data_IF_038815840097
#
_entry.id   IF_038815840097
#
_cell.length_a   1.000
_cell.length_b   1.000
_cell.length_c   1.000
_cell.angle_alpha   90.00
_cell.angle_beta   90.00
_cell.angle_gamma   90.00
#
_symmetry.space_group_name_H-M   'P 1'
#
loop_
_entity.id
_entity.type
_entity.pdbx_description
1 polymer ?
#
# COMPACT_ATOMS: atom_id res chain seq x y z
N UNK A 1 21.21 -6.04 10.73
CA UNK A 1 21.24 -7.49 10.92
C UNK A 1 20.16 -8.06 9.47
N UNK A 2 20.83 -9.01 8.51
CA UNK A 2 20.32 -9.69 7.18
C UNK A 2 18.79 -10.45 8.21
N UNK A 3 17.75 -10.18 7.74
CA UNK A 3 16.68 -11.39 8.02
C UNK A 3 16.63 -12.50 7.38
N UNK A 4 16.45 -13.49 8.28
CA UNK A 4 16.10 -14.63 7.18
C UNK A 4 14.44 -15.18 7.00
N UNK A 5 13.91 -14.53 5.98
CA UNK A 5 12.77 -14.29 5.49
C UNK A 5 11.78 -16.06 5.89
N UNK A 6 12.62 -16.90 5.78
CA UNK A 6 12.06 -18.40 5.34
C UNK A 6 11.74 -18.68 6.95
N UNK A 7 12.68 -17.98 8.32
CA UNK A 7 12.05 -17.82 9.89
C UNK A 7 10.60 -17.17 9.59
N UNK A 8 10.79 -15.97 9.07
CA UNK A 8 9.31 -14.97 9.30
C UNK A 8 8.29 -15.81 8.81
N UNK A 9 8.46 -16.67 7.78
CA UNK A 9 7.55 -17.23 6.70
C UNK A 9 6.65 -18.55 7.37
N UNK A 10 7.66 -19.28 7.99
CA UNK A 10 7.51 -20.67 8.28
C UNK A 10 5.59 -20.68 9.42
N UNK A 11 5.94 -19.57 10.50
CA UNK A 11 4.99 -19.78 11.09
C UNK A 11 3.83 -19.22 10.59
N UNK A 12 3.63 -18.33 9.79
CA UNK A 12 2.27 -17.90 9.02
C UNK A 12 2.01 -18.88 8.15
N UNK A 13 2.67 -19.71 7.15
CA UNK A 13 2.55 -20.53 6.96
C UNK A 13 1.79 -21.69 7.27
N UNK A 14 2.32 -22.27 8.15
CA UNK A 14 2.05 -23.48 9.40
C UNK A 14 0.63 -22.68 9.45
N UNK A 15 0.42 -21.38 9.94
CA UNK A 15 -0.90 -21.07 10.45
C UNK A 15 -1.99 -21.25 9.26
N UNK A 16 -1.54 -20.61 8.41
CA UNK A 16 -2.77 -20.72 6.86
C UNK A 16 -3.04 -21.70 6.06
N UNK A 17 -2.12 -22.54 6.41
CA UNK A 17 -1.83 -23.92 5.25
C UNK A 17 -1.29 -23.94 4.00
N UNK A 18 -1.45 -24.56 3.07
CA UNK A 18 -1.12 -24.57 1.53
C UNK A 18 -2.07 -23.90 0.70
N UNK A 19 -2.39 -22.87 1.01
CA UNK A 19 -3.49 -21.90 0.03
C UNK A 19 -2.82 -21.22 -0.66
N UNK A 20 -3.48 -21.49 -1.82
CA UNK A 20 -3.01 -20.49 -3.20
C UNK A 20 -3.74 -18.81 -3.03
N UNK A 21 -2.88 -17.80 -2.77
CA UNK A 21 -3.44 -17.11 -2.85
C UNK A 21 -3.58 -15.96 -4.13
N UNK A 22 -4.48 -15.37 -4.18
CA UNK A 22 -5.03 -14.55 -5.47
C UNK A 22 -4.40 -13.35 -5.49
N UNK A 23 -4.68 -12.39 -4.02
CA UNK A 23 -4.16 -11.67 -3.94
C UNK A 23 -3.87 -11.05 -2.31
N UNK A 24 -2.51 -10.34 -2.36
CA UNK A 24 -2.30 -9.49 -1.32
C UNK A 24 -2.26 -8.45 -1.05
N UNK A 25 -2.76 -7.86 0.30
CA UNK A 25 -3.57 -6.25 0.79
C UNK A 25 -3.15 -5.79 2.00
N UNK A 26 -1.99 -4.89 1.67
CA UNK A 26 -1.67 -4.02 3.01
C UNK A 26 -2.25 -2.66 2.66
N UNK A 27 -2.68 -2.92 4.28
CA UNK A 27 -3.73 -2.04 4.01
C UNK A 27 -2.68 -0.47 5.59
N UNK A 28 -3.29 0.29 4.94
CA UNK A 28 -2.73 2.06 5.64
C UNK A 28 -3.29 1.91 6.71
N UNK A 29 -3.34 3.73 7.62
CA UNK A 29 -3.17 4.61 8.14
C UNK A 29 -5.25 4.35 8.23
N UNK A 30 -5.48 3.90 9.44
CA UNK A 30 -7.21 4.32 9.29
C UNK A 30 -7.95 3.52 7.99
N UNK A 31 -6.99 2.58 7.02
CA UNK A 31 -7.68 1.97 6.06
C UNK A 31 -8.12 0.48 7.05
N UNK A 32 -7.47 -0.17 7.71
CA UNK A 32 -7.24 -1.24 8.93
C UNK A 32 -8.58 -2.40 8.77
N UNK A 33 -10.10 -1.53 9.01
CA UNK A 33 -11.33 -1.99 8.84
C UNK A 33 -11.70 -2.74 7.62
N UNK A 34 -10.94 -2.48 6.71
CA UNK A 34 -11.56 -2.96 5.10
C UNK A 34 -11.40 -4.85 5.92
N UNK A 35 -10.66 -4.94 6.61
CA UNK A 35 -10.95 -6.40 6.77
C UNK A 35 -11.70 -7.05 7.48
N UNK A 36 -12.53 -6.53 7.69
CA UNK A 36 -13.85 -6.96 8.39
C UNK A 36 -15.06 -7.07 7.17
N UNK A 37 -14.94 -6.75 5.62
CA UNK A 37 -15.45 -6.53 4.58
C UNK A 37 -15.46 -7.86 4.20
N UNK A 38 -14.35 -8.70 4.67
CA UNK A 38 -14.10 -10.18 4.04
C UNK A 38 -14.29 -11.46 4.88
N UNK A 39 -14.38 -12.21 4.75
CA UNK A 39 -14.96 -13.71 5.44
C UNK A 39 -13.44 -13.83 5.98
N UNK A 40 -12.93 -13.56 7.29
CA UNK A 40 -11.90 -14.05 8.04
C UNK A 40 -11.94 -15.46 8.36
N UNK A 41 -10.81 -16.32 7.34
CA UNK A 41 -10.86 -17.80 8.19
C UNK A 41 -9.51 -18.26 8.79
N UNK A 42 -8.76 -17.02 9.15
CA UNK A 42 -7.69 -17.19 10.15
C UNK A 42 -6.99 -16.30 10.67
N UNK A 43 -6.36 -16.05 11.47
CA UNK A 43 -5.38 -14.86 11.57
C UNK A 43 -3.77 -15.03 12.67
N UNK A 44 -2.60 -14.44 12.10
CA UNK A 44 -2.01 -14.36 13.28
C UNK A 44 -1.55 -13.07 13.84
N UNK A 45 -0.85 -12.98 14.89
CA UNK A 45 -0.33 -11.57 15.31
C UNK A 45 0.89 -11.20 14.70
N UNK A 46 1.68 -10.16 14.29
CA UNK A 46 2.78 -10.58 13.66
C UNK A 46 3.96 -10.46 15.12
N UNK A 47 3.45 -10.26 16.45
CA UNK A 47 3.88 -10.14 17.47
C UNK A 47 4.25 -11.40 18.04
N UNK A 48 3.35 -12.63 17.44
CA UNK A 48 3.71 -13.98 17.60
C UNK A 48 4.61 -14.79 16.41
N UNK A 49 5.26 -13.60 15.84
CA UNK A 49 6.11 -14.62 14.59
C UNK A 49 7.51 -13.97 14.77
N UNK A 50 8.42 -14.67 15.17
CA UNK A 50 9.75 -14.45 15.54
C UNK A 50 10.49 -13.14 14.61
N UNK A 51 11.30 -12.16 14.56
CA UNK A 51 11.76 -11.60 14.31
C UNK A 51 10.62 -10.62 13.02
N UNK A 52 9.70 -10.91 12.86
CA UNK A 52 8.61 -9.90 12.44
C UNK A 52 8.74 -8.32 13.22
N UNK A 53 8.96 -7.24 12.93
CA UNK A 53 9.14 -6.25 13.76
C UNK A 53 7.49 -5.71 13.93
N UNK A 54 7.59 -5.42 15.23
CA UNK A 54 6.39 -4.36 15.58
C UNK A 54 5.97 -3.05 15.29
N UNK A 55 5.36 -2.69 14.88
CA UNK A 55 4.92 -1.43 14.92
C UNK A 55 4.28 -0.54 15.90
N UNK A 56 5.12 0.17 15.95
CA UNK A 56 4.88 1.58 17.63
C UNK A 56 3.77 2.47 17.47
N UNK A 57 3.31 3.02 15.61
CA UNK A 57 2.17 3.53 15.44
C UNK A 57 0.77 3.45 15.83
N UNK A 58 -0.01 4.03 16.49
CA UNK A 58 -1.17 3.53 16.68
C UNK A 58 -2.35 3.58 15.41
N UNK A 59 -3.39 2.28 15.93
CA UNK A 59 -3.85 1.55 14.92
C UNK A 59 -3.02 0.56 13.64
N UNK A 60 -1.96 0.27 13.94
CA UNK A 60 -1.22 -0.35 12.99
C UNK A 60 -0.96 -1.70 13.94
N UNK A 61 -2.64 -2.58 14.03
CA UNK A 61 -2.99 -3.66 15.02
C UNK A 61 -1.86 -4.52 14.75
N UNK A 62 -0.73 -4.54 14.11
CA UNK A 62 0.38 -5.70 13.54
C UNK A 62 -0.85 -7.08 13.44
N UNK A 63 -1.66 -7.50 12.62
CA UNK A 63 -2.53 -8.89 12.16
C UNK A 63 -2.07 -8.99 10.59
N UNK A 64 -1.97 -10.38 10.62
CA UNK A 64 -1.94 -10.61 9.02
C UNK A 64 -3.29 -11.45 9.14
N UNK A 65 -4.07 -11.67 8.22
CA UNK A 65 -5.55 -12.11 7.70
C UNK A 65 -5.61 -13.39 6.44
N UNK A 66 -5.53 -14.42 6.94
CA UNK A 66 -6.08 -15.12 5.63
C UNK A 66 -7.88 -15.32 5.55
N UNK A 67 -8.25 -14.53 4.51
CA UNK A 67 -9.58 -14.20 4.25
C UNK A 67 -9.78 -14.35 3.14
N UNK A 68 -11.38 -15.02 2.80
CA UNK A 68 -12.00 -15.41 1.90
C UNK A 68 -12.74 -14.78 0.92
N UNK A 69 -12.91 -14.24 -0.28
CA UNK A 69 -13.75 -13.65 -1.04
C UNK A 69 -13.98 -13.64 -2.61
N UNK A 70 -14.73 -13.66 -3.13
CA UNK A 70 -15.28 -14.16 -4.49
C UNK A 70 -14.69 -15.87 -5.19
N UNK A 71 -14.86 -16.43 -4.16
CA UNK A 71 -13.90 -18.05 -4.27
C UNK A 71 -12.72 -18.21 -4.66
N UNK A 72 -12.14 -16.95 -3.89
CA UNK A 72 -10.83 -16.78 -3.57
C UNK A 72 -9.94 -16.69 -2.30
N UNK A 73 -8.82 -17.08 -1.79
CA UNK A 73 -8.32 -16.55 -1.25
C UNK A 73 -7.39 -15.29 -0.93
N UNK A 74 -7.30 -14.94 0.01
CA UNK A 74 -6.68 -12.98 0.29
C UNK A 74 -5.72 -13.39 0.90
N UNK A 75 -4.52 -13.01 1.23
CA UNK A 75 -3.44 -12.28 2.70
C UNK A 75 -4.18 -10.57 2.61
N UNK A 76 -4.42 -10.60 4.17
CA UNK A 76 -4.26 -8.90 4.34
C UNK A 76 -3.54 -8.99 5.85
N UNK A 77 -2.62 -7.96 5.40
CA UNK A 77 -1.65 -7.16 6.55
C UNK A 77 -2.48 -5.27 6.81
N UNK A 78 -3.15 -6.15 8.05
CA UNK A 78 -3.54 -5.15 9.35
C UNK A 78 -2.49 -4.11 9.72
N UNK A 79 -2.09 -3.18 9.01
CA UNK A 79 -0.81 -2.34 9.45
C UNK A 79 0.11 -2.67 9.03
N UNK A 80 1.59 -1.85 8.64
CA UNK A 80 2.50 -1.42 8.21
C UNK A 80 3.65 -0.68 9.06
N UNK A 81 4.91 -1.51 8.95
CA UNK A 81 6.24 -1.16 9.45
C UNK A 81 6.61 0.15 8.63
N UNK A 82 7.30 1.10 8.83
CA UNK A 82 7.59 2.85 8.50
C UNK A 82 9.20 2.37 8.69
N UNK A 83 10.17 3.13 7.67
CA UNK A 83 11.46 3.46 8.12
C UNK A 83 12.12 4.03 9.21
N UNK A 84 10.91 4.90 9.55
CA UNK A 84 10.91 6.57 10.73
C UNK A 84 10.80 5.24 12.06
N UNK A 85 10.14 4.48 12.04
CA UNK A 85 10.76 3.62 13.16
C UNK A 85 11.70 2.90 13.61
N UNK A 86 12.50 2.97 12.57
CA UNK A 86 14.08 2.28 13.13
C UNK A 86 14.40 0.98 11.86
N UNK A 87 13.17 0.78 11.49
CA UNK A 87 13.74 -0.62 11.26
C UNK A 87 14.24 -0.51 9.99
N UNK A 88 15.17 -1.52 9.66
CA UNK A 88 15.53 -1.72 7.95
C UNK A 88 14.70 -1.68 7.07
N UNK A 89 15.17 -1.49 5.67
CA UNK A 89 14.44 -1.68 4.51
C UNK A 89 13.86 -3.30 4.65
N UNK A 90 14.73 -3.99 4.59
CA UNK A 90 14.14 -5.42 4.52
C UNK A 90 12.80 -6.00 5.45
N UNK A 91 12.92 -5.30 6.68
CA UNK A 91 11.86 -5.49 7.55
C UNK A 91 10.68 -4.91 7.17
N UNK A 92 11.10 -3.14 6.20
CA UNK A 92 9.62 -2.87 5.72
C UNK A 92 9.07 -3.39 4.89
N UNK A 93 9.48 -3.59 3.87
CA UNK A 93 9.19 -4.76 3.13
C UNK A 93 8.38 -6.39 2.85
N UNK A 94 8.87 -6.95 4.89
CA UNK A 94 8.05 -8.00 4.93
C UNK A 94 6.66 -8.13 4.20
N UNK A 95 5.69 -7.77 4.62
CA UNK A 95 4.45 -7.89 3.98
C UNK A 95 4.38 -8.22 2.45
N UNK A 96 5.36 -7.89 1.19
CA UNK A 96 5.62 -7.68 0.16
C UNK A 96 6.04 -9.13 0.01
N UNK A 97 7.08 -9.23 0.96
CA UNK A 97 7.84 -10.82 0.96
C UNK A 97 7.25 -11.98 0.76
N UNK A 98 6.42 -11.52 2.04
CA UNK A 98 4.97 -12.72 2.54
C UNK A 98 4.46 -12.92 1.61
N UNK A 99 3.75 -12.02 0.23
CA UNK A 99 3.21 -12.07 -0.35
C UNK A 99 3.72 -13.08 -1.65
N UNK A 100 4.64 -12.50 -2.07
CA UNK A 100 5.24 -13.09 -3.22
C UNK A 100 5.86 -14.97 -2.32
N UNK A 101 6.31 -15.02 -1.40
CA UNK A 101 6.82 -16.46 -1.13
C UNK A 101 5.19 -17.87 -0.95
N UNK A 102 3.57 -16.61 -0.29
CA UNK A 102 2.66 -17.46 -1.18
C UNK A 102 2.23 -17.29 -2.10
N UNK A 103 3.23 -17.14 -3.26
CA UNK A 103 2.77 -16.95 -4.57
C UNK A 103 1.58 -16.01 -5.15
N UNK A 104 1.53 -15.26 -4.06
CA UNK A 104 0.00 -14.28 -4.29
C UNK A 104 0.61 -13.73 -6.09
N UNK A 105 -0.88 -13.55 -6.78
CA UNK A 105 -1.27 -12.63 -8.08
C UNK A 105 -0.50 -11.24 -7.91
N UNK A 106 -1.00 -10.74 -7.16
CA UNK A 106 -0.92 -9.31 -7.56
C UNK A 106 -1.17 -8.65 -5.55
N UNK A 107 -0.68 -7.25 -5.97
CA UNK A 107 -0.58 -6.78 -4.26
C UNK A 107 -1.45 -5.54 -4.43
N UNK A 108 -1.86 -5.25 -3.39
CA UNK A 108 -2.84 -4.16 -3.58
C UNK A 108 -1.94 -3.40 -2.35
N UNK A 109 -1.02 -2.32 -2.29
CA UNK A 109 -0.65 -1.32 -1.52
C UNK A 109 -1.64 -0.04 -1.60
N UNK A 110 -2.10 -0.10 -0.31
CA UNK A 110 -2.91 1.20 0.42
C UNK A 110 -2.11 2.02 1.08
N UNK A 111 -2.13 3.43 0.99
CA UNK A 111 -2.04 4.72 2.33
C UNK A 111 -2.82 6.05 2.57
N UNK A 112 -2.46 6.31 3.69
CA UNK A 112 -2.89 7.83 3.59
C UNK A 112 -2.04 8.74 3.16
N UNK A 113 -2.34 9.54 2.90
CA UNK A 113 -1.26 10.56 1.79
C UNK A 113 -1.93 11.96 1.95
N UNK A 114 -1.04 13.00 2.20
CA UNK A 114 -1.49 14.27 1.66
C UNK A 114 -1.21 14.91 0.54
N UNK A 115 -2.52 15.73 0.22
CA UNK A 115 -2.41 16.45 -0.98
C UNK A 115 -1.76 17.60 -1.28
N UNK A 116 -1.46 17.22 -2.38
CA UNK A 116 -0.13 18.40 -2.70
C UNK A 116 -0.87 19.11 -4.30
N UNK A 117 -1.85 18.34 -4.84
CA UNK A 117 -2.33 19.11 -6.23
C UNK A 117 -3.68 19.58 -5.96
N UNK A 118 -3.79 20.37 -6.44
CA UNK A 118 -5.04 21.39 -6.88
C UNK A 118 -6.24 20.25 -6.65
N UNK A 119 -6.67 19.34 -7.92
CA UNK A 119 -7.48 18.68 -8.02
C UNK A 119 -7.39 17.16 -6.85
N UNK A 120 -6.72 17.52 -6.04
CA UNK A 120 -7.24 16.69 -4.69
C UNK A 120 -7.26 17.60 -3.88
N UNK A 121 -8.78 16.28 -2.80
CA UNK A 121 -8.76 16.69 -1.50
C UNK A 121 -9.16 15.71 -0.39
N UNK A 122 -9.01 16.11 0.39
CA UNK A 122 -9.49 15.43 1.52
C UNK A 122 -10.94 14.31 1.39
N UNK A 123 -10.59 13.26 1.76
CA UNK A 123 -11.74 11.85 1.24
C UNK A 123 -11.67 11.76 0.04
N UNK A 124 -10.47 12.06 -1.23
CA UNK A 124 -9.95 11.73 -2.46
C UNK A 124 -9.37 10.10 -2.09
N UNK A 125 -9.76 9.37 -3.09
CA UNK A 125 -8.90 8.20 -3.69
C UNK A 125 -8.06 8.77 -4.92
N UNK A 126 -6.94 7.69 -4.53
CA UNK A 126 -6.06 8.68 -5.77
C UNK A 126 -4.97 6.94 -6.42
N UNK A 127 -5.04 6.59 -7.68
CA UNK A 127 -4.18 5.91 -7.87
C UNK A 127 -3.21 6.00 -8.44
N UNK A 128 -2.24 5.62 -7.59
CA UNK A 128 -0.49 5.72 -7.81
C UNK A 128 -0.20 5.30 -9.00
N UNK A 129 -0.15 6.46 -9.95
CA UNK A 129 0.47 5.99 -11.68
C UNK A 129 2.01 6.21 -11.54
N UNK A 130 2.77 7.21 -10.55
CA UNK A 130 3.94 7.05 -10.79
C UNK A 130 4.46 7.77 -9.15
N UNK A 131 5.91 7.68 -9.39
CA UNK A 131 6.58 7.22 -8.13
C UNK A 131 7.63 8.63 -8.18
N UNK A 132 7.44 9.55 -7.17
CA UNK A 132 8.65 10.30 -7.04
C UNK A 132 9.58 9.79 -5.39
N UNK A 133 10.82 9.80 -5.70
CA UNK A 133 11.66 9.36 -4.51
C UNK A 133 13.14 10.09 -4.77
N UNK A 134 13.23 11.08 -5.34
CA UNK A 134 14.59 11.42 -5.84
C UNK A 134 15.83 11.30 -4.89
N UNK A 135 15.32 11.88 -4.17
CA UNK A 135 16.24 12.14 -2.88
C UNK A 135 16.27 10.95 -1.71
N UNK A 136 15.70 9.72 -1.89
CA UNK A 136 15.76 8.47 -1.27
C UNK A 136 16.20 7.22 -2.05
N UNK A 137 16.96 7.49 -3.25
CA UNK A 137 17.37 6.62 -3.88
C UNK A 137 18.66 5.87 -3.45
N UNK A 138 19.77 6.30 -2.70
CA UNK A 138 20.62 6.00 -2.24
C UNK A 138 19.77 5.01 -1.25
N UNK A 139 19.29 5.30 -0.36
CA UNK A 139 18.18 4.77 0.90
C UNK A 139 17.52 2.79 0.29
N UNK A 140 17.16 3.57 -0.85
CA UNK A 140 16.12 2.19 -1.63
C UNK A 140 17.10 1.72 -2.20
N UNK A 141 18.84 1.80 -2.12
CA UNK A 141 19.64 1.13 -2.99
C UNK A 141 19.45 -0.56 -3.77
N UNK A 142 18.90 -0.88 -2.62
CA UNK A 142 18.79 -2.41 -2.73
C UNK A 142 17.94 -2.96 -3.22
N UNK A 143 16.37 -2.13 -3.52
CA UNK A 143 15.70 -2.33 -3.88
C UNK A 143 15.22 -1.56 -5.36
N UNK A 144 15.93 -0.60 -5.35
CA UNK A 144 16.27 -0.06 -6.81
C UNK A 144 17.06 -0.43 -7.64
N UNK A 145 18.50 -1.72 -7.21
CA UNK A 145 19.37 -1.85 -8.23
C UNK A 145 19.39 -2.99 -9.26
N UNK A 146 18.06 -3.13 -9.22
CA UNK A 146 17.52 -4.15 -10.48
C UNK A 146 17.84 -3.61 -11.89
N UNK A 147 18.70 -4.06 -12.61
CA UNK A 147 19.01 -3.94 -13.99
C UNK A 147 17.79 -3.81 -14.89
N UNK A 148 16.74 -4.62 -14.26
CA UNK A 148 15.36 -4.74 -15.21
C UNK A 148 15.00 -3.35 -15.59
N UNK A 149 15.00 -2.66 -16.40
CA UNK A 149 14.16 -1.36 -16.78
C UNK A 149 12.63 -1.76 -16.99
N UNK A 150 12.24 -2.30 -15.68
CA UNK A 150 10.61 -2.40 -15.41
C UNK A 150 10.27 -1.06 -14.55
N UNK A 151 9.05 -0.42 -15.23
CA UNK A 151 8.68 0.28 -14.52
C UNK A 151 7.98 -0.35 -13.30
N UNK A 152 8.14 0.47 -12.13
CA UNK A 152 7.49 -0.10 -10.70
C UNK A 152 5.91 -0.12 -11.00
N UNK A 153 5.16 0.40 -11.94
CA UNK A 153 3.71 0.80 -11.87
C UNK A 153 3.53 0.50 -13.38
N UNK A 154 2.32 -0.89 -12.99
CA UNK A 154 2.16 -1.11 -15.04
C UNK A 154 0.74 -0.64 -15.01
N UNK A 155 0.65 0.22 -15.99
CA UNK A 155 0.04 1.08 -16.90
C UNK A 155 -1.28 0.69 -16.92
N UNK A 156 -0.74 -0.60 -17.90
CA UNK A 156 -2.37 -1.66 -18.44
C UNK A 156 -3.58 -1.99 -17.01
N UNK A 157 -2.60 -2.28 -16.09
CA UNK A 157 -3.15 -2.74 -14.94
C UNK A 157 -4.08 -1.82 -13.91
N UNK A 158 -3.05 -0.33 -14.03
CA UNK A 158 -4.01 0.94 -13.69
C UNK A 158 -4.95 1.07 -14.75
N UNK A 159 -4.86 1.64 -15.71
CA UNK A 159 -5.74 1.39 -16.71
C UNK A 159 -7.36 1.05 -16.57
N UNK A 160 -6.89 -0.68 -16.10
CA UNK A 160 -7.90 -1.58 -15.88
C UNK A 160 -8.56 -1.22 -14.53
N UNK A 161 -8.05 -0.93 -13.67
CA UNK A 161 -8.39 -0.45 -12.11
C UNK A 161 -9.14 0.97 -12.60
N UNK A 162 -8.70 1.75 -12.99
CA UNK A 162 -9.61 3.12 -13.50
C UNK A 162 -10.76 2.84 -13.91
N UNK A 163 -10.92 2.13 -15.02
CA UNK A 163 -11.92 1.63 -15.65
C UNK A 163 -12.93 1.31 -14.66
N UNK A 164 -12.25 0.26 -14.21
CA UNK A 164 -13.48 -0.64 -12.80
C UNK A 164 -13.99 0.32 -12.16
N UNK A 165 -13.18 1.80 -11.45
CA UNK A 165 -14.03 2.92 -10.86
C UNK A 165 -14.93 3.09 -11.61
N UNK A 166 -14.85 3.53 -12.69
CA UNK A 166 -15.84 4.63 -13.80
C UNK A 166 -17.05 3.96 -13.37
N UNK A 167 -17.13 2.05 -13.72
CA UNK A 167 -18.84 0.99 -13.75
C UNK A 167 -19.02 1.31 -12.40
N UNK A 168 -18.21 1.37 -11.32
CA UNK A 168 -19.03 1.36 -10.18
C UNK A 168 -19.29 2.83 -9.39
N UNK A 169 -19.40 3.72 -10.61
CA UNK A 169 -19.41 4.88 -10.22
C UNK A 169 -18.88 5.77 -8.45
N UNK A 170 -17.45 5.44 -9.08
CA UNK A 170 -16.61 5.93 -7.71
C UNK A 170 -15.84 6.55 -8.71
N UNK A 171 -15.45 8.10 -8.09
CA UNK A 171 -14.34 8.82 -8.50
C UNK A 171 -13.14 8.14 -8.32
N UNK A 172 -12.23 8.10 -8.94
CA UNK A 172 -10.87 7.69 -8.66
C UNK A 172 -9.54 8.43 -9.12
N UNK A 173 -9.14 9.50 -8.75
CA UNK A 173 -7.95 10.10 -9.49
C UNK A 173 -7.04 9.31 -9.58
N UNK A 174 -5.80 9.73 -10.48
CA UNK A 174 -4.90 9.56 -10.85
C UNK A 174 -3.53 10.54 -10.76
N UNK A 175 -2.57 9.92 -9.82
CA UNK A 175 -1.33 10.97 -9.86
C UNK A 175 -0.25 10.40 -9.35
N UNK A 176 1.20 11.23 -9.38
CA UNK A 176 2.40 10.72 -8.80
C UNK A 176 2.73 10.73 -7.41
N UNK A 177 3.05 10.17 -6.67
CA UNK A 177 3.15 9.94 -5.07
C UNK A 177 4.49 10.39 -4.79
N UNK A 178 4.63 11.05 -4.02
CA UNK A 178 6.19 11.38 -3.71
C UNK A 178 6.61 10.59 -2.06
N UNK A 179 7.86 9.77 -2.52
CA UNK A 179 8.06 9.96 -0.78
C UNK A 179 8.76 10.67 0.08
N UNK A 180 8.29 11.20 1.36
CA UNK A 180 9.02 11.60 2.72
C UNK A 180 9.44 10.28 4.08
N UNK A 181 10.71 10.95 4.46
CA UNK A 181 10.77 9.17 5.34
C UNK A 181 9.99 9.93 6.40
N UNK A 182 9.40 10.39 6.90
CA UNK A 182 9.04 10.94 8.35
C UNK A 182 10.17 10.84 9.55
N UNK A 183 9.79 11.19 10.97
CA UNK A 183 8.70 10.91 11.24
C UNK A 183 7.36 12.58 10.84
N UNK A 184 8.58 13.59 11.04
CA UNK A 184 8.31 14.17 11.11
C UNK A 184 7.35 14.58 9.86
N UNK A 185 6.08 15.49 9.56
CA UNK A 185 5.53 16.38 8.23
C UNK A 185 6.70 17.15 7.75
N UNK A 186 6.17 17.00 6.49
CA UNK A 186 6.97 18.28 5.29
C UNK A 186 6.95 19.60 5.80
N UNK A 187 7.89 20.13 5.03
CA UNK A 187 7.89 21.65 5.77
C UNK A 187 6.81 22.40 4.53
N UNK A 188 6.26 23.59 4.35
CA UNK A 188 6.43 23.83 3.53
C UNK A 188 7.20 24.48 1.97
N UNK A 189 8.27 24.85 2.38
CA UNK A 189 8.98 24.41 1.19
C UNK A 189 9.46 23.09 0.93
N UNK A 190 9.04 22.34 1.25
CA UNK A 190 9.55 21.00 1.08
C UNK A 190 8.11 20.60 0.06
N UNK A 191 6.95 21.02 0.22
CA UNK A 191 5.60 20.83 -0.85
C UNK A 191 5.65 21.89 -1.91
N UNK A 192 6.10 22.78 -1.91
CA UNK A 192 6.58 23.38 -3.15
C UNK A 192 7.66 23.14 -4.27
N UNK A 193 8.47 22.54 -3.68
CA UNK A 193 9.09 22.11 -4.06
C UNK A 193 8.77 20.74 -4.92
N UNK A 194 7.84 19.49 -4.12
CA UNK A 194 7.06 18.65 -4.71
C UNK A 194 6.23 19.30 -6.18
N UNK A 195 5.46 20.23 -5.64
CA UNK A 195 4.54 20.67 -6.49
C UNK A 195 4.99 21.03 -7.83
N UNK A 196 6.30 21.58 -7.57
CA UNK A 196 7.32 22.19 -9.19
C UNK A 196 8.22 20.93 -9.75
N UNK A 197 7.84 19.25 -8.71
CA UNK A 197 8.40 18.52 -9.70
C UNK A 197 7.04 17.27 -9.86
N UNK A 198 5.87 17.88 -10.18
CA UNK A 198 4.51 17.39 -10.40
C UNK A 198 4.32 16.15 -9.78
N UNK A 199 4.10 16.09 -8.67
CA UNK A 199 3.54 15.72 -7.37
C UNK A 199 2.10 16.00 -7.49
N UNK A 200 1.95 14.57 -7.01
CA UNK A 200 0.44 15.01 -6.46
C UNK A 200 -0.16 14.73 -4.89
N UNK A 201 0.82 13.80 -4.22
CA UNK A 201 0.06 13.34 -3.43
C UNK A 201 1.92 12.87 -2.89
N UNK A 202 1.89 13.33 -1.22
CA UNK A 202 3.37 12.79 -0.36
C UNK A 202 2.58 11.78 0.85
N UNK A 203 3.22 11.15 1.35
CA UNK A 203 3.34 10.06 2.38
C UNK A 203 4.92 9.61 2.99
N UNK A 204 4.73 8.72 3.21
CA UNK A 204 5.83 8.46 4.53
C UNK A 204 6.37 6.47 4.02
N UNK A 205 5.37 5.78 2.95
CA UNK A 205 5.32 4.22 2.68
C UNK A 205 5.29 4.32 1.41
N UNK A 206 4.77 2.95 1.19
CA UNK A 206 4.66 2.50 -0.05
C UNK A 206 5.41 1.92 -1.77
N UNK A 207 6.42 3.07 -0.86
CA UNK A 207 7.44 2.93 -2.29
C UNK A 207 8.54 1.92 -1.88
N UNK A 208 8.80 1.63 -1.08
CA UNK A 208 9.17 0.13 -0.82
C UNK A 208 8.62 -0.92 -1.22
N UNK A 209 7.74 -0.92 -0.64
CA UNK A 209 6.51 -2.22 -1.68
C UNK A 209 6.66 -2.42 -2.79
N UNK A 210 6.45 -1.10 -3.01
CA UNK A 210 6.26 -1.60 -4.35
C UNK A 210 7.81 -1.54 -5.44
N UNK A 211 8.65 -1.21 -4.70
CA UNK A 211 9.77 -1.21 -5.50
C UNK A 211 10.30 -2.98 -5.28
N UNK A 212 10.29 -3.82 -4.04
CA UNK A 212 10.19 -5.15 -3.90
C UNK A 212 9.33 -5.38 -4.81
N UNK A 213 8.29 -5.44 -5.10
CA UNK A 213 7.30 -6.16 -5.66
C UNK A 213 7.65 -6.39 -7.57
N UNK A 214 7.89 -4.97 -7.76
CA UNK A 214 8.39 -5.02 -9.31
C UNK A 214 9.56 -5.23 -9.83
N UNK A 215 10.65 -5.74 -9.05
CA UNK A 215 12.12 -6.35 -8.80
C UNK A 215 11.77 -8.34 -8.41
N UNK A 216 10.33 -8.40 -8.16
CA UNK A 216 10.45 -10.01 -7.96
C UNK A 216 9.27 -10.18 -8.87
N UNK A 217 8.85 -9.67 -10.18
CA UNK A 217 7.92 -9.78 -10.96
C UNK A 217 6.26 -9.65 -10.64
N UNK A 218 6.03 -9.36 -8.96
CA UNK A 218 4.55 -9.40 -8.30
C UNK A 218 3.70 -7.78 -8.78
N UNK A 219 2.88 -8.03 -9.58
CA UNK A 219 2.20 -7.08 -10.29
C UNK A 219 1.21 -6.03 -9.16
N UNK A 220 1.43 -5.02 -9.02
CA UNK A 220 1.10 -3.64 -7.73
C UNK A 220 -0.13 -2.63 -8.78
N UNK A 221 -0.96 -2.99 -7.33
CA UNK A 221 -1.80 -2.01 -7.74
C UNK A 221 -1.64 -0.75 -6.32
N UNK A 222 -1.78 0.44 -6.34
CA UNK A 222 -1.33 1.56 -5.17
C UNK A 222 -2.31 2.35 -5.15
N UNK A 223 -3.05 2.31 -4.26
CA UNK A 223 -4.38 3.82 -3.99
C UNK A 223 -3.83 4.34 -2.54
N UNK A 224 -4.12 5.86 -2.84
CA UNK A 224 -3.76 6.42 -1.42
C UNK A 224 -5.41 7.02 -1.35
N UNK A 225 -5.14 7.32 -0.07
CA UNK A 225 -6.59 7.77 0.50
C UNK A 225 -5.90 9.39 0.83
N UNK A 226 -6.47 10.74 0.26
CA UNK A 226 -5.99 11.63 0.71
C UNK A 226 -6.69 12.33 2.24
N UNK A 227 -6.01 12.23 2.97
CA UNK A 227 -6.60 12.26 4.11
C UNK A 227 -6.56 13.52 4.67
N UNK A 228 -5.58 14.59 4.19
CA UNK A 228 -5.51 15.73 4.44
C UNK A 228 -4.95 16.71 3.62
N UNK A 229 -4.86 17.77 3.41
CA UNK A 229 -3.78 18.87 2.09
C UNK A 229 -2.56 18.94 2.74
N UNK A 230 -1.68 18.53 2.18
CA UNK A 230 0.03 18.59 2.29
C UNK A 230 0.28 19.89 3.09
N UNK A 231 1.58 20.04 3.89
CA UNK A 231 1.89 21.50 4.40
C UNK A 231 2.18 22.62 3.87
N UNK A 232 1.47 23.44 4.49
CA UNK A 232 1.40 24.95 3.57
C UNK A 232 0.47 24.99 2.14
N UNK A 233 -0.58 23.88 2.29
CA UNK A 233 -1.83 24.06 0.99
C UNK A 233 -2.66 25.30 1.65
N UNK A 234 -2.85 24.70 3.06
CA UNK A 234 -3.84 24.92 3.74
C UNK A 234 -3.49 25.83 5.12
N UNK A 235 -4.02 27.08 6.18
CA UNK A 235 -3.86 27.31 7.03
C UNK A 235 -3.85 26.37 8.35
N UNK A 236 -4.23 25.26 8.23
CA UNK A 236 -4.96 24.26 9.02
C UNK A 236 -3.98 23.53 9.52
N UNK A 237 -3.25 23.52 11.02
CA UNK A 237 -2.64 22.45 11.46
C UNK A 237 -2.49 20.78 11.11
N UNK A 238 -1.45 19.95 10.39
CA UNK A 238 -1.72 18.90 10.18
C UNK A 238 -1.98 17.74 11.25
N UNK A 239 -2.24 17.18 11.60
CA UNK A 239 -2.58 16.13 13.02
C UNK A 239 -2.83 14.44 12.50
N UNK A 240 -2.52 13.58 13.43
CA UNK A 240 -3.18 12.10 12.86
C UNK A 240 -4.68 12.01 13.08
N UNK A 241 -4.96 12.68 13.72
CA UNK A 241 -6.97 12.65 13.82
C UNK A 241 -7.42 12.95 13.09
N UNK A 242 -7.07 13.58 12.50
CA UNK A 242 -7.91 13.96 10.54
C UNK A 242 -7.39 13.29 10.25
N UNK A 243 -6.06 12.14 9.65
CA UNK A 243 -6.13 11.01 9.43
C UNK A 243 -7.06 9.81 9.04
N UNK A 244 -7.52 9.74 10.96
CA UNK A 244 -8.32 8.84 10.68
C UNK A 244 -9.71 9.14 10.73
N UNK A 245 -10.62 10.26 11.03
CA UNK A 245 -11.56 10.82 10.81
C UNK A 245 -11.94 10.72 9.02
N UNK A 246 -10.89 11.00 8.18
CA UNK A 246 -11.24 11.56 6.91
C UNK A 246 -11.20 9.85 6.39
N UNK A 247 -10.24 9.03 6.98
CA UNK A 247 -10.04 7.75 6.25
C UNK A 247 -12.08 6.82 7.07
N UNK A 248 -12.21 7.58 8.10
CA UNK A 248 -13.72 7.30 7.93
C UNK A 248 -14.83 7.41 7.31
N UNK A 249 -14.91 8.47 6.46
CA UNK A 249 -15.35 9.39 5.59
C UNK A 249 -15.75 8.21 4.08
N UNK A 250 -13.89 7.80 3.80
CA UNK A 250 -14.15 7.50 2.66
C UNK A 250 -14.35 5.47 2.91
N UNK A 251 -14.64 5.25 3.66
CA UNK A 251 -14.53 3.80 4.45
C UNK A 251 -15.76 2.73 3.43
N UNK A 252 -16.56 3.50 3.41
CA UNK A 252 -17.38 2.77 1.99
C UNK A 252 -16.94 3.06 0.80
N UNK A 253 -16.98 3.82 0.22
CA UNK A 253 -16.14 4.28 -1.18
C UNK A 253 -15.04 3.22 -1.50
N UNK A 254 -14.10 3.09 -0.42
CA UNK A 254 -12.93 2.79 -0.58
C UNK A 254 -12.54 1.13 -0.10
N UNK A 255 -14.15 0.53 0.57
CA UNK A 255 -14.10 -0.79 0.81
C UNK A 255 -14.57 -1.61 -0.63
N UNK A 256 -15.63 -0.43 -1.42
CA UNK A 256 -16.65 -1.17 -2.70
C UNK A 256 -15.25 -1.34 -3.64
N UNK A 257 -14.40 -0.65 -3.69
CA UNK A 257 -13.55 -0.16 -4.24
C UNK A 257 -12.50 -1.34 -5.01
N UNK A 258 -11.67 -1.87 -3.39
CA UNK A 258 -10.96 -2.86 -3.47
C UNK A 258 -11.51 -4.19 -3.36
N UNK A 259 -13.07 -4.12 -2.97
CA UNK A 259 -14.23 -5.38 -3.33
C UNK A 259 -13.90 -5.76 -4.87
N UNK A 260 -14.30 -4.47 -5.75
CA UNK A 260 -14.50 -4.67 -7.21
C UNK A 260 -13.04 -4.78 -7.96
N UNK A 261 -11.77 -4.36 -7.06
CA UNK A 261 -10.63 -4.85 -7.91
C UNK A 261 -10.20 -6.06 -7.35
N UNK A 262 -10.47 -6.67 -6.35
CA UNK A 262 -10.19 -8.07 -5.86
C UNK A 262 -11.35 -9.36 -6.92
N UNK A 263 -12.54 -9.05 -6.91
CA UNK A 263 -13.18 -9.65 -8.15
C UNK A 263 -12.84 -9.95 -9.05
N UNK A 264 -12.81 -8.50 -9.57
CA UNK A 264 -12.44 -8.58 -11.21
C UNK A 264 -10.99 -8.81 -11.72
N UNK A 265 -9.68 -9.23 -10.95
CA UNK A 265 -8.54 -9.31 -11.36
C UNK A 265 -8.38 -10.81 -12.25
N UNK A 266 -9.30 -11.45 -11.70
CA UNK A 266 -8.99 -12.66 -12.71
C UNK A 266 -9.55 -12.66 -14.09
N UNK A 267 -10.07 -11.81 -14.50
CA UNK A 267 -10.70 -11.60 -15.99
C UNK A 267 -9.65 -10.92 -16.53
N UNK A 268 -9.01 -9.62 -15.96
CA UNK A 268 -7.96 -9.28 -16.40
C UNK A 268 -6.42 -10.32 -16.77
N UNK A 269 -6.47 -10.98 -15.79
CA UNK A 269 -5.35 -12.00 -15.74
C UNK A 269 -5.66 -12.95 -17.06
N UNK A 270 -6.93 -13.32 -16.92
CA UNK A 270 -6.93 -14.05 -18.17
C UNK A 270 -6.99 -13.27 -19.47
N UNK A 271 -7.13 -12.40 -19.76
CA UNK A 271 -6.95 -11.75 -20.94
C UNK A 271 -5.52 -11.00 -21.25
N UNK A 272 -5.15 -11.04 -19.92
CA UNK A 272 -3.42 -10.69 -20.77
C UNK A 272 -2.61 -11.70 -21.00
N UNK A 273 -3.01 -13.10 -20.45
CA UNK A 273 -2.10 -14.34 -21.01
C UNK A 273 -2.71 -15.28 -21.82
N UNK A 274 -3.40 -14.67 -23.04
CA UNK A 274 -4.32 -15.60 -23.83
C UNK A 274 -3.83 -14.22 -24.99
#
# INVERSE_FOLDING_TARGET
MKIDYQKVFEPIKRKFGDVKIKTAIILGSGLGDFVEELNQVTSISTSDVNDYPVSTIPGHSGKIFLCEYSNSYHIVFKGRIHLYEGYSINQVVLPTVISKMFNAKYLIVTNAAGGISENLKPADLMLIDDLFFLHYKAKFRELASSTKNKFAINKELNDFVFELSKKINIELKRGVYAYSSGPSYETPAEIRFLKIADCDAVGMSTIPEILYASNNDLPVIAISCITNYAAGITENKLSHEEVTDTANIVKEKFSKLIRTIIKELPRYWNKSNN
#
